data_IF_696053314878
#
_entry.id   IF_696053314878
#
_cell.length_a   1.000
_cell.length_b   1.000
_cell.length_c   1.000
_cell.angle_alpha   90.00
_cell.angle_beta   90.00
_cell.angle_gamma   90.00
#
_symmetry.space_group_name_H-M   'P 1'
#
loop_
_entity.id
_entity.type
_entity.pdbx_description
1 polymer ?
#
# COMPACT_ATOMS: atom_id res chain seq x y z
N UNK A 1 3.97 28.55 15.24
CA UNK A 1 5.23 28.01 15.60
C UNK A 1 4.79 26.74 15.49
N UNK A 2 6.46 26.42 14.39
CA UNK A 2 6.58 25.14 13.69
C UNK A 2 6.76 24.25 14.38
N UNK A 3 5.75 23.13 14.98
CA UNK A 3 5.79 21.83 15.66
C UNK A 3 6.64 21.15 14.72
N UNK A 4 7.74 20.97 14.99
CA UNK A 4 8.81 19.38 14.63
C UNK A 4 8.23 18.31 15.02
N UNK A 5 7.44 17.70 14.57
CA UNK A 5 6.79 16.00 15.11
C UNK A 5 8.97 15.65 15.46
N UNK A 6 9.27 16.01 16.76
CA UNK A 6 10.37 15.35 17.29
C UNK A 6 10.35 13.56 17.09
N UNK A 7 11.66 13.06 16.51
CA UNK A 7 11.27 11.29 16.42
C UNK A 7 11.09 11.25 18.02
N UNK A 8 10.97 10.18 18.43
CA UNK A 8 10.67 9.19 19.89
C UNK A 8 11.46 8.45 19.55
N UNK A 9 12.26 8.27 20.57
CA UNK A 9 13.10 7.29 21.11
C UNK A 9 12.58 6.37 21.44
N UNK A 10 12.58 4.89 21.32
CA UNK A 10 11.77 4.20 22.55
C UNK A 10 12.81 2.73 22.50
N UNK A 11 13.52 2.62 23.66
CA UNK A 11 14.29 1.40 24.29
C UNK A 11 13.27 0.19 24.85
N UNK A 12 13.48 -1.20 24.54
CA UNK A 12 12.68 -2.20 24.96
C UNK A 12 13.92 -3.28 25.58
N UNK A 13 14.06 -3.47 26.81
CA UNK A 13 14.96 -4.38 27.32
C UNK A 13 14.48 -4.40 29.25
N UNK A 14 15.41 -4.35 29.53
CA UNK A 14 15.24 -5.23 31.30
C UNK A 14 14.15 -3.66 31.64
N UNK A 15 14.44 -2.55 31.29
CA UNK A 15 13.32 -1.46 31.48
C UNK A 15 13.12 -0.67 29.98
N UNK A 16 11.87 -0.84 29.89
CA UNK A 16 10.99 0.41 28.99
C UNK A 16 11.72 1.52 28.97
N UNK A 17 11.40 2.41 28.25
CA UNK A 17 11.90 3.95 28.15
C UNK A 17 11.51 4.57 26.75
N UNK A 18 10.82 5.93 27.03
CA UNK A 18 10.38 6.26 25.62
C UNK A 18 10.96 8.07 26.01
N UNK A 19 11.41 8.65 25.23
CA UNK A 19 11.35 9.76 24.65
C UNK A 19 10.00 10.60 25.11
N UNK A 20 9.18 10.40 24.89
CA UNK A 20 8.13 11.22 25.36
C UNK A 20 7.62 11.63 26.15
N UNK A 21 6.38 12.59 26.07
CA UNK A 21 6.20 13.49 27.64
C UNK A 21 5.24 12.62 28.24
N UNK A 22 4.71 11.32 27.89
CA UNK A 22 3.72 10.45 28.51
C UNK A 22 4.17 9.79 29.42
N UNK A 23 5.28 9.17 28.75
CA UNK A 23 6.30 8.36 29.51
C UNK A 23 7.26 9.11 30.52
N UNK A 24 7.38 10.04 30.13
CA UNK A 24 8.44 11.03 31.25
C UNK A 24 7.90 11.19 32.55
N UNK A 25 6.52 11.62 32.17
CA UNK A 25 5.34 12.31 33.51
C UNK A 25 5.17 11.15 33.87
N UNK A 26 4.67 9.72 33.49
CA UNK A 26 4.38 8.64 34.14
C UNK A 26 5.06 7.44 34.57
N UNK A 27 6.47 7.20 34.01
CA UNK A 27 7.19 6.21 33.79
C UNK A 27 6.13 4.93 33.91
N UNK A 28 5.55 4.63 32.68
CA UNK A 28 4.10 3.69 32.68
C UNK A 28 4.29 3.35 31.05
N UNK A 29 3.93 2.30 30.40
CA UNK A 29 3.86 1.95 28.89
C UNK A 29 2.91 3.43 28.44
N UNK A 30 3.47 3.62 27.68
CA UNK A 30 2.70 4.58 26.51
C UNK A 30 2.81 4.35 25.32
N UNK A 31 2.05 4.70 24.37
CA UNK A 31 1.35 4.73 22.62
C UNK A 31 2.22 4.01 21.87
N UNK A 32 3.62 4.53 22.31
CA UNK A 32 4.53 4.23 21.46
C UNK A 32 5.60 3.03 21.76
N UNK A 33 5.92 2.47 22.86
CA UNK A 33 6.12 1.70 23.59
C UNK A 33 5.20 -0.16 23.12
N UNK A 34 3.73 0.48 23.52
CA UNK A 34 2.66 -0.24 23.00
C UNK A 34 2.73 -0.55 21.50
N UNK A 35 2.66 0.35 20.96
CA UNK A 35 2.70 0.20 19.15
C UNK A 35 4.18 -0.58 19.01
N UNK A 36 5.71 -0.23 19.68
CA UNK A 36 6.37 -1.30 18.91
C UNK A 36 6.36 -3.04 19.57
N UNK A 37 5.60 -2.82 20.49
CA UNK A 37 5.47 -4.73 21.21
C UNK A 37 4.26 -5.01 20.35
N UNK A 38 3.14 -4.49 20.05
CA UNK A 38 2.10 -5.02 19.05
C UNK A 38 2.44 -5.02 17.33
N UNK A 39 3.05 -3.88 17.34
CA UNK A 39 3.03 -3.94 15.18
C UNK A 39 4.31 -3.88 15.06
N UNK A 40 5.41 -3.97 15.98
CA UNK A 40 6.82 -4.25 15.21
C UNK A 40 6.79 -5.60 15.54
N UNK A 41 7.12 -5.70 16.96
CA UNK A 41 6.98 -7.48 17.07
C UNK A 41 5.75 -8.62 17.39
N UNK A 42 4.27 -7.87 16.83
CA UNK A 42 3.33 -8.76 16.60
C UNK A 42 3.30 -9.36 17.86
N UNK A 43 3.63 -9.41 18.86
CA UNK A 43 3.40 -9.87 20.56
C UNK A 43 1.64 -9.74 20.42
N UNK A 44 1.45 -11.27 20.78
CA UNK A 44 -0.38 -10.63 21.07
C UNK A 44 -0.62 -9.99 22.28
N UNK A 45 -1.76 -9.28 22.33
CA UNK A 45 -2.08 -8.24 22.73
C UNK A 45 -2.53 -9.12 24.44
N UNK A 46 -3.28 -9.69 24.74
CA UNK A 46 -3.27 -10.98 25.64
C UNK A 46 -2.17 -11.73 26.46
N UNK A 47 -1.07 -11.47 25.77
CA UNK A 47 0.02 -11.87 26.58
C UNK A 47 0.91 -11.35 27.48
N UNK A 48 0.80 -11.65 28.73
CA UNK A 48 1.44 -10.37 29.68
C UNK A 48 2.97 -9.91 29.45
N UNK A 49 3.49 -10.57 28.41
CA UNK A 49 5.00 -9.46 27.61
C UNK A 49 4.44 -8.04 27.46
N UNK A 50 3.24 -8.25 26.51
CA UNK A 50 2.93 -6.61 26.25
C UNK A 50 2.71 -5.49 27.44
N UNK A 51 2.25 -6.37 28.44
CA UNK A 51 1.87 -5.69 29.79
C UNK A 51 3.13 -5.07 30.74
N UNK A 52 4.02 -5.67 30.19
CA UNK A 52 5.44 -5.58 31.33
C UNK A 52 6.15 -4.26 31.12
N UNK A 53 6.55 -3.55 32.27
CA UNK A 53 6.98 -2.25 31.85
C UNK A 53 8.78 -2.04 31.72
N UNK A 54 9.31 -3.67 31.65
CA UNK A 54 10.46 -4.22 31.37
C UNK A 54 10.15 -5.59 31.07
N UNK A 55 11.19 -5.83 30.25
CA UNK A 55 11.43 -7.76 29.82
C UNK A 55 12.80 -8.48 30.34
N UNK A 56 13.04 -9.33 30.89
CA UNK A 56 13.88 -10.51 31.72
C UNK A 56 14.57 -10.95 30.35
N UNK A 57 15.97 -11.21 29.71
CA UNK A 57 17.30 -11.37 28.85
C UNK A 57 16.16 -12.83 27.99
N UNK A 58 15.51 -13.48 28.98
CA UNK A 58 15.13 -14.24 27.99
C UNK A 58 13.60 -14.09 27.33
N UNK A 59 12.77 -13.10 27.89
CA UNK A 59 11.80 -12.86 27.27
C UNK A 59 12.00 -11.54 25.81
N UNK A 60 13.54 -11.05 25.77
CA UNK A 60 13.36 -10.09 25.05
C UNK A 60 13.85 -11.25 24.03
N UNK A 61 14.75 -12.12 24.10
CA UNK A 61 15.38 -13.43 22.87
C UNK A 61 13.72 -13.82 22.94
N UNK A 62 12.62 -13.96 23.40
CA UNK A 62 11.83 -14.84 22.94
C UNK A 62 11.13 -13.37 22.17
N UNK A 63 11.03 -12.66 22.43
CA UNK A 63 10.22 -11.47 21.60
C UNK A 63 10.68 -11.53 19.86
N UNK A 64 12.48 -10.86 19.96
CA UNK A 64 12.78 -11.00 19.00
C UNK A 64 13.02 -12.34 18.37
N UNK A 65 12.98 -13.59 18.39
CA UNK A 65 12.59 -15.17 18.09
C UNK A 65 11.08 -14.81 17.34
N UNK A 66 10.51 -14.05 17.84
CA UNK A 66 8.60 -14.26 17.12
C UNK A 66 7.93 -15.28 17.92
N UNK A 67 8.09 -15.52 19.15
CA UNK A 67 7.62 -16.51 20.16
C UNK A 67 5.98 -16.36 20.55
N UNK A 68 6.17 -15.14 20.69
CA UNK A 68 4.72 -14.39 21.32
C UNK A 68 4.22 -13.58 20.27
N UNK A 69 4.12 -14.16 19.36
CA UNK A 69 3.89 -12.98 17.82
C UNK A 69 2.68 -14.01 17.46
N UNK A 70 1.48 -13.30 17.38
CA UNK A 70 -0.21 -14.33 16.68
C UNK A 70 -0.09 -14.48 15.41
N UNK A 71 0.76 -14.23 14.78
CA UNK A 71 1.08 -14.20 13.17
C UNK A 71 1.49 -15.93 13.06
N UNK A 72 0.92 -17.31 12.97
CA UNK A 72 1.26 -17.88 12.08
C UNK A 72 2.82 -17.87 11.22
N UNK A 73 3.84 -18.26 11.84
CA UNK A 73 5.14 -17.81 10.78
C UNK A 73 4.89 -18.06 9.11
N UNK A 74 4.39 -17.96 7.75
CA UNK A 74 4.49 -18.78 6.68
C UNK A 74 6.21 -18.54 6.43
N UNK A 75 6.78 -19.51 6.97
CA UNK A 75 7.62 -20.43 6.30
C UNK A 75 8.20 -19.10 4.92
N UNK A 76 8.67 -18.02 4.83
CA UNK A 76 9.09 -17.52 3.53
C UNK A 76 9.83 -18.46 2.96
N UNK A 77 9.53 -19.71 2.29
CA UNK A 77 9.88 -20.14 0.91
C UNK A 77 9.52 -19.69 -0.02
N UNK A 78 10.88 -19.08 -0.60
CA UNK A 78 10.99 -18.26 -1.32
C UNK A 78 10.89 -19.60 -2.76
N UNK A 79 9.71 -19.62 -2.99
CA UNK A 79 9.21 -20.74 -3.82
C UNK A 79 9.46 -19.37 -4.69
N UNK A 80 10.02 -19.55 -6.12
CA UNK A 80 10.45 -19.06 -7.38
C UNK A 80 8.96 -19.77 -8.24
N UNK A 81 8.09 -18.96 -8.50
CA UNK A 81 7.29 -19.51 -9.65
C UNK A 81 8.37 -20.30 -10.85
N UNK A 82 7.67 -21.31 -10.76
CA UNK A 82 8.82 -21.95 -12.21
C UNK A 82 7.85 -21.35 -13.55
N UNK A 83 8.66 -20.95 -13.97
CA UNK A 83 8.72 -20.98 -16.09
C UNK A 83 7.06 -20.46 -16.50
N UNK A 84 7.04 -18.98 -16.93
CA UNK A 84 6.51 -18.57 -18.24
C UNK A 84 7.76 -17.69 -19.14
N UNK A 85 7.53 -17.49 -20.23
CA UNK A 85 8.38 -16.65 -20.95
C UNK A 85 8.60 -15.18 -20.46
N UNK A 86 9.88 -15.25 -20.34
CA UNK A 86 10.29 -13.57 -19.78
C UNK A 86 10.55 -13.08 -20.85
N UNK A 87 10.16 -11.48 -20.63
CA UNK A 87 10.10 -10.38 -21.43
C UNK A 87 11.01 -9.95 -20.55
N UNK A 88 12.51 -9.56 -21.13
CA UNK A 88 13.77 -9.24 -20.60
C UNK A 88 13.36 -7.58 -20.21
N UNK A 89 13.62 -7.04 -19.35
CA UNK A 89 13.68 -6.13 -18.44
C UNK A 89 12.88 -5.82 -17.53
N UNK A 90 11.41 -6.22 -17.47
CA UNK A 90 10.90 -5.59 -16.11
C UNK A 90 10.27 -6.91 -15.23
N UNK A 91 10.35 -6.11 -14.22
CA UNK A 91 10.33 -7.02 -12.79
C UNK A 91 8.52 -7.19 -12.57
N UNK A 92 8.43 -8.30 -12.45
CA UNK A 92 6.95 -8.24 -12.18
C UNK A 92 6.29 -8.46 -10.60
N UNK A 93 5.66 -7.42 -10.25
CA UNK A 93 4.79 -7.53 -9.15
C UNK A 93 5.15 -8.87 -8.54
N UNK A 94 5.40 -9.12 -7.33
CA UNK A 94 5.11 -10.56 -6.44
C UNK A 94 3.63 -10.46 -6.04
N UNK A 95 3.21 -11.73 -6.33
CA UNK A 95 2.12 -11.91 -5.37
C UNK A 95 1.96 -11.76 -3.89
N UNK A 96 1.29 -11.19 -3.91
CA UNK A 96 0.83 -10.53 -2.28
C UNK A 96 -0.25 -11.58 -1.78
N UNK A 97 0.55 -12.54 -0.96
CA UNK A 97 -0.21 -13.88 -0.05
C UNK A 97 -0.91 -12.73 1.32
N UNK A 98 -1.98 -13.79 1.65
CA UNK A 98 -2.25 -13.68 3.62
C UNK A 98 -1.13 -13.73 4.35
N UNK A 99 -1.36 -12.57 4.90
CA UNK A 99 -0.70 -12.45 6.22
C UNK A 99 0.64 -10.99 5.55
N UNK A 100 0.81 -11.14 4.11
CA UNK A 100 1.75 -9.82 3.99
C UNK A 100 1.47 -8.67 4.19
N UNK A 101 2.42 -8.28 4.98
CA UNK A 101 2.76 -6.57 5.58
C UNK A 101 3.70 -5.69 4.82
N UNK A 102 3.13 -4.60 4.88
CA UNK A 102 3.70 -3.51 4.42
C UNK A 102 4.72 -2.90 5.23
N UNK A 103 5.62 -2.88 4.69
CA UNK A 103 6.97 -2.72 5.45
C UNK A 103 6.88 -1.37 5.66
N UNK A 104 6.52 -0.44 5.91
CA UNK A 104 6.00 1.23 6.12
C UNK A 104 5.49 1.02 7.45
N UNK A 105 4.19 0.69 7.17
CA UNK A 105 3.25 0.86 8.05
C UNK A 105 3.14 -0.31 9.09
N UNK A 106 3.78 -1.34 8.86
CA UNK A 106 3.71 -2.78 9.69
C UNK A 106 2.21 -2.93 9.71
N UNK A 107 1.21 -2.87 8.85
CA UNK A 107 0.06 -3.18 8.40
C UNK A 107 -0.04 -4.52 6.96
N UNK A 108 -0.78 -5.37 7.38
CA UNK A 108 -1.31 -6.02 6.58
C UNK A 108 -2.19 -5.52 4.70
N UNK A 109 -1.38 -5.96 3.86
CA UNK A 109 -1.86 -5.64 2.89
C UNK A 109 -2.93 -6.27 2.03
N UNK A 110 -3.55 -7.28 2.73
CA UNK A 110 -4.70 -7.94 2.35
C UNK A 110 -5.61 -7.80 3.85
N UNK A 111 -6.70 -6.43 3.75
CA UNK A 111 -7.67 -6.56 4.99
C UNK A 111 -8.98 -6.53 3.96
N UNK A 112 -9.69 -6.81 5.07
CA UNK A 112 -11.13 -6.48 4.30
C UNK A 112 -11.12 -4.73 3.64
N UNK A 113 -10.81 -3.79 4.29
CA UNK A 113 -10.72 -2.83 3.48
C UNK A 113 -9.42 -2.37 3.11
N UNK A 114 -9.43 -2.61 1.43
CA UNK A 114 -7.85 -3.64 0.52
C UNK A 114 -8.04 -1.87 0.19
N UNK A 115 -6.83 -1.32 0.88
CA UNK A 115 -5.78 -0.14 0.19
C UNK A 115 -4.86 -0.24 -1.15
N UNK A 116 -5.25 0.49 -1.67
CA UNK A 116 -4.25 0.51 -3.02
C UNK A 116 -2.75 0.39 -2.86
N UNK A 117 -2.16 -0.26 -3.44
CA UNK A 117 -0.69 -0.81 -3.16
C UNK A 117 0.19 -0.18 -4.84
N UNK A 118 0.94 0.02 -4.88
CA UNK A 118 2.25 0.09 -5.50
C UNK A 118 3.19 -1.20 -5.49
N UNK A 119 4.15 -1.43 -5.94
CA UNK A 119 4.92 -1.98 -6.29
C UNK A 119 7.10 -1.94 -6.48
N UNK A 120 7.42 -2.28 -5.96
CA UNK A 120 8.86 -2.41 -6.55
C UNK A 120 9.18 -2.82 -7.91
N UNK A 121 9.37 -2.02 -8.93
CA UNK A 121 9.79 -2.18 -10.28
C UNK A 121 11.43 -2.57 -10.82
N UNK A 122 12.25 -2.26 -10.35
CA UNK A 122 13.45 -2.60 -10.42
C UNK A 122 14.44 -2.90 -9.07
N UNK A 123 13.58 -3.11 -8.22
CA UNK A 123 14.20 -4.53 -7.32
C UNK A 123 13.47 -5.87 -6.93
N UNK A 124 13.36 -5.67 -5.66
CA UNK A 124 12.53 -6.90 -5.15
C UNK A 124 10.73 -7.35 -5.40
N UNK A 125 10.16 -7.05 -6.23
CA UNK A 125 9.02 -6.72 -6.84
C UNK A 125 8.08 -6.93 -5.38
N UNK A 126 8.26 -6.48 -4.44
CA UNK A 126 7.53 -6.47 -3.16
C UNK A 126 6.22 -5.39 -2.94
N UNK A 127 5.38 -5.26 -2.24
CA UNK A 127 4.43 -4.54 -2.61
C UNK A 127 4.57 -3.61 -1.04
N UNK A 128 3.50 -2.03 -1.65
CA UNK A 128 3.69 -1.31 -0.25
C UNK A 128 2.30 -0.18 -0.58
N UNK A 129 1.70 -0.13 0.74
CA UNK A 129 0.83 0.87 0.49
C UNK A 129 0.47 2.07 -0.23
N UNK A 130 0.19 2.37 -1.13
CA UNK A 130 0.39 4.01 -1.81
C UNK A 130 0.41 5.32 -0.92
N UNK A 131 -0.51 5.10 -0.19
CA UNK A 131 -0.47 6.32 1.27
C UNK A 131 0.85 5.57 1.74
N UNK A 132 1.62 5.30 2.09
CA UNK A 132 2.86 4.58 2.96
C UNK A 132 3.76 5.00 1.89
N UNK A 133 3.83 4.79 0.28
CA UNK A 133 4.59 5.28 -0.58
C UNK A 133 4.41 6.79 -0.62
N UNK A 134 4.10 7.26 -0.66
CA UNK A 134 3.79 8.92 0.08
C UNK A 134 4.79 9.32 1.07
N UNK A 135 4.24 9.14 2.20
CA UNK A 135 5.06 9.15 2.87
C UNK A 135 6.67 8.67 3.15
N UNK A 136 7.06 7.71 2.35
CA UNK A 136 8.34 7.73 1.97
C UNK A 136 8.74 8.61 1.01
N UNK A 137 8.23 8.52 -0.08
CA UNK A 137 9.03 9.91 -1.25
C UNK A 137 8.97 11.23 -0.84
N UNK A 138 7.78 11.53 0.47
CA UNK A 138 7.75 12.69 0.59
C UNK A 138 8.97 13.22 1.74
N UNK A 139 9.31 11.93 2.82
CA UNK A 139 10.78 11.89 3.49
C UNK A 139 11.97 11.86 2.56
N UNK A 140 11.78 11.29 1.56
CA UNK A 140 13.02 11.06 0.62
C UNK A 140 13.58 12.48 -0.21
N UNK A 141 12.54 13.04 -0.21
CA UNK A 141 12.25 14.67 -1.21
C UNK A 141 12.90 15.45 -0.18
N UNK A 142 12.80 15.41 1.03
CA UNK A 142 13.51 16.46 2.38
C UNK A 142 14.33 16.26 1.84
N UNK A 143 14.92 15.02 2.08
CA UNK A 143 16.63 14.66 2.21
C UNK A 143 17.28 15.16 1.40
N UNK A 144 16.37 14.60 -0.01
CA UNK A 144 17.50 14.86 -1.06
C UNK A 144 16.59 15.61 -2.08
N UNK A 145 16.87 16.40 -2.91
CA UNK A 145 16.14 16.93 -4.13
C UNK A 145 15.98 15.87 -5.13
N UNK A 146 15.15 14.75 -5.16
CA UNK A 146 14.84 14.12 -6.13
C UNK A 146 13.90 14.47 -7.72
N UNK A 147 14.46 14.78 -8.89
CA UNK A 147 13.34 14.88 -10.09
C UNK A 147 12.62 14.19 -10.35
N UNK A 148 11.44 14.37 -11.12
CA UNK A 148 9.86 13.54 -11.41
C UNK A 148 10.82 12.24 -11.84
N UNK A 149 11.99 12.66 -12.69
CA UNK A 149 12.20 11.47 -14.16
C UNK A 149 13.43 10.34 -13.20
N UNK A 150 13.74 11.16 -11.46
CA UNK A 150 14.70 9.91 -10.90
C UNK A 150 14.09 8.88 -10.05
N UNK A 151 14.53 7.81 -9.45
CA UNK A 151 14.23 7.01 -9.18
C UNK A 151 14.19 6.97 -7.65
N UNK A 152 13.32 6.48 -6.91
CA UNK A 152 13.20 6.92 -5.43
C UNK A 152 13.39 5.46 -4.97
N UNK A 153 14.56 5.32 -3.97
CA UNK A 153 14.54 4.32 -3.15
C UNK A 153 14.00 2.98 -2.73
N UNK A 154 13.72 1.99 -2.82
CA UNK A 154 12.89 0.97 -2.16
C UNK A 154 13.20 0.78 -0.76
N UNK A 155 11.91 0.76 0.17
CA UNK A 155 11.86 0.70 1.36
C UNK A 155 12.25 -0.83 2.29
N UNK A 156 12.49 -1.35 1.05
CA UNK A 156 12.60 -3.14 1.37
C UNK A 156 14.01 -3.36 0.79
N UNK A 157 14.18 -3.34 -0.35
CA UNK A 157 15.40 -3.85 -0.69
C UNK A 157 16.05 -2.87 -1.06
N UNK A 158 15.91 -1.41 -0.99
CA UNK A 158 16.95 -0.19 -1.07
C UNK A 158 17.76 0.12 -2.56
N UNK A 159 17.57 -1.10 -3.79
CA UNK A 159 17.56 -0.44 -4.50
C UNK A 159 16.32 0.49 -5.02
N UNK A 160 16.59 0.88 -6.66
CA UNK A 160 15.40 1.50 -7.51
C UNK A 160 13.76 1.01 -7.23
N UNK A 161 13.08 1.82 -6.64
CA UNK A 161 11.50 1.67 -6.60
C UNK A 161 10.85 1.43 -7.67
N UNK A 162 11.21 2.61 -8.40
CA UNK A 162 10.87 3.25 -9.64
C UNK A 162 10.82 5.23 -9.81
N UNK A 163 10.60 5.41 -10.90
CA UNK A 163 10.72 7.09 -11.03
C UNK A 163 9.88 7.54 -9.97
N UNK A 164 10.00 8.83 -9.65
CA UNK A 164 8.90 9.77 -8.45
C UNK A 164 8.29 10.10 -9.23
N UNK A 165 7.97 10.39 -10.74
CA UNK A 165 6.62 10.74 -11.74
C UNK A 165 5.63 10.39 -11.77
N UNK A 166 6.19 8.67 -11.47
CA UNK A 166 5.12 7.43 -11.63
C UNK A 166 4.58 7.51 -10.24
N UNK A 167 5.13 7.59 -9.44
CA UNK A 167 4.95 6.81 -8.02
C UNK A 167 3.59 8.08 -7.23
N UNK A 168 4.12 9.61 -7.94
CA UNK A 168 3.25 10.44 -7.54
C UNK A 168 1.88 10.44 -8.68
N UNK A 169 1.81 10.18 -9.93
CA UNK A 169 0.72 9.77 -10.71
C UNK A 169 -0.54 8.63 -9.83
N UNK A 170 0.58 7.39 -9.50
CA UNK A 170 -0.25 6.92 -8.79
C UNK A 170 -0.78 7.21 -7.72
N UNK A 171 0.00 7.64 -6.66
CA UNK A 171 -0.39 8.51 -5.11
C UNK A 171 -1.67 9.39 -5.52
N UNK A 172 -1.96 10.19 -6.58
CA UNK A 172 -2.57 11.05 -7.73
C UNK A 172 -4.30 10.33 -7.57
N UNK A 173 -4.18 9.76 -8.03
CA UNK A 173 -4.90 8.83 -8.53
C UNK A 173 -5.55 7.96 -7.48
N UNK A 174 -5.00 7.72 -6.72
CA UNK A 174 -5.64 6.66 -5.73
C UNK A 174 -6.03 7.33 -4.19
N UNK A 175 -5.57 8.82 -3.93
CA UNK A 175 -6.25 9.71 -3.29
C UNK A 175 -6.94 10.30 -3.27
N UNK A 176 -8.13 9.89 -2.90
CA UNK A 176 -9.86 10.72 -3.53
C UNK A 176 -9.16 12.48 -2.01
N UNK A 177 -9.95 13.26 -2.28
CA UNK A 177 -10.16 14.66 -1.51
C UNK A 177 -11.10 14.60 -0.90
N UNK A 178 -11.99 13.38 -0.59
CA UNK A 178 -12.83 13.05 0.28
C UNK A 178 -12.44 12.29 1.57
N UNK A 179 -11.34 11.78 1.43
CA UNK A 179 -11.06 11.60 3.20
C UNK A 179 -10.85 13.05 3.76
N UNK A 180 -11.18 13.93 3.37
CA UNK A 180 -11.64 15.46 4.53
C UNK A 180 -12.80 15.55 4.51
N UNK A 181 -13.19 14.40 5.50
CA UNK A 181 -14.44 14.94 6.38
C UNK A 181 -14.11 14.34 7.58
N UNK A 182 -14.60 16.01 8.66
CA UNK A 182 -13.82 16.38 10.15
C UNK A 182 -15.02 15.25 11.02
N UNK A 183 -14.94 13.89 11.39
CA UNK A 183 -15.73 13.62 12.09
C UNK A 183 -14.89 14.13 13.30
N UNK A 184 -15.87 14.67 14.13
CA UNK A 184 -15.94 15.21 15.55
C UNK A 184 -15.18 13.98 16.62
N UNK A 185 -13.80 14.25 16.46
CA UNK A 185 -13.15 13.50 17.34
C UNK A 185 -12.36 14.55 18.30
N UNK A 186 -12.47 14.80 19.83
CA UNK A 186 -11.74 16.18 20.18
C UNK A 186 -10.25 15.03 20.18
N UNK A 187 -9.11 15.37 19.48
CA UNK A 187 -8.34 14.85 19.25
C UNK A 187 -7.09 16.24 18.70
N UNK A 188 -6.35 17.05 19.24
CA UNK A 188 -5.89 17.94 18.62
C UNK A 188 -4.82 18.25 17.53
N UNK A 189 -5.32 17.69 16.62
CA UNK A 189 -4.58 17.29 15.59
C UNK A 189 -4.06 19.01 14.40
N UNK A 190 -3.12 19.48 14.46
CA UNK A 190 -2.63 20.94 13.24
C UNK A 190 -2.35 20.28 11.72
N UNK A 191 -3.76 20.66 10.71
CA UNK A 191 -3.24 19.75 10.02
C UNK A 191 -2.12 20.74 9.20
N UNK A 192 -1.21 20.04 8.54
CA UNK A 192 0.27 20.66 7.51
C UNK A 192 -1.11 21.30 6.57
N UNK A 193 -0.67 22.23 6.32
CA UNK A 193 -1.08 23.11 4.95
C UNK A 193 -0.81 22.48 3.55
N UNK A 194 -2.06 21.89 3.30
CA UNK A 194 -2.00 21.40 1.93
C UNK A 194 -1.33 22.02 0.75
N UNK A 195 -0.11 22.40 0.51
CA UNK A 195 0.17 22.74 -0.70
C UNK A 195 -0.73 21.99 -1.90
N UNK A 196 -1.55 22.15 -2.44
CA UNK A 196 -2.63 21.44 -3.28
C UNK A 196 -1.35 21.14 -4.53
N UNK A 197 -0.85 20.28 -5.09
CA UNK A 197 -0.01 19.50 -6.18
C UNK A 197 -0.94 19.66 -7.38
N UNK A 198 -1.11 21.21 -7.11
CA UNK A 198 -1.95 21.58 -8.57
C UNK A 198 -0.85 21.31 -10.07
N UNK A 199 -1.19 20.21 -10.66
CA UNK A 199 -1.08 20.31 -12.15
C UNK A 199 0.08 20.17 -12.74
N UNK A 200 0.91 19.51 -13.06
CA UNK A 200 1.88 19.63 -13.89
C UNK A 200 1.74 18.20 -14.26
N UNK A 201 1.14 17.74 -15.17
CA UNK A 201 0.57 17.24 -16.28
C UNK A 201 0.29 15.83 -15.78
N UNK A 202 -1.00 15.60 -15.81
CA UNK A 202 -2.37 14.42 -15.66
C UNK A 202 -1.81 13.95 -17.09
N UNK A 203 -1.73 12.87 -17.51
CA UNK A 203 -1.45 12.39 -18.93
C UNK A 203 -3.20 12.19 -19.02
N UNK A 204 -3.59 12.94 -19.86
CA UNK A 204 -5.25 12.11 -20.30
C UNK A 204 -5.41 12.02 -21.58
N UNK A 205 -6.53 11.36 -21.74
CA UNK A 205 -6.98 10.40 -23.05
C UNK A 205 -8.31 10.81 -23.51
N UNK A 206 -7.62 11.84 -24.45
CA UNK A 206 -8.49 13.03 -25.38
C UNK A 206 -9.90 12.51 -25.65
N UNK A 207 -9.45 11.10 -26.27
CA UNK A 207 -10.30 10.51 -27.09
C UNK A 207 -11.35 8.98 -26.03
N UNK A 208 -10.84 9.11 -25.40
CA UNK A 208 -12.06 8.30 -24.50
C UNK A 208 -12.92 8.67 -22.84
N UNK A 209 -14.04 8.07 -23.25
CA UNK A 209 -15.20 8.52 -22.60
C UNK A 209 -15.36 7.11 -21.18
N UNK A 210 -15.82 7.31 -20.28
CA UNK A 210 -15.84 6.32 -19.70
C UNK A 210 -16.76 5.28 -19.82
N UNK A 211 -17.12 4.55 -19.51
CA UNK A 211 -18.14 3.62 -20.50
C UNK A 211 -19.20 3.43 -19.24
N UNK A 212 -18.49 3.96 -17.62
CA UNK A 212 -19.36 4.05 -16.25
C UNK A 212 -20.19 5.21 -15.54
N UNK A 213 -18.94 6.20 -15.81
CA UNK A 213 -18.98 7.27 -15.16
C UNK A 213 -19.55 8.79 -16.29
N UNK A 214 -19.46 7.98 -17.91
CA UNK A 214 -19.14 9.22 -18.64
C UNK A 214 -18.26 10.11 -19.07
N UNK A 215 -17.77 10.23 -18.19
CA UNK A 215 -16.08 11.12 -17.82
C UNK A 215 -14.72 11.35 -19.05
N UNK A 216 -15.39 12.27 -19.74
CA UNK A 216 -14.30 12.50 -21.01
C UNK A 216 -14.01 14.08 -20.94
N UNK A 217 -12.47 13.85 -21.65
CA UNK A 217 -11.17 13.10 -21.30
C UNK A 217 -11.00 11.92 -20.29
N UNK A 218 -10.73 10.92 -20.19
CA UNK A 218 -10.31 10.52 -19.25
C UNK A 218 -8.92 10.94 -18.51
N UNK A 219 -8.65 11.28 -17.13
CA UNK A 219 -7.40 11.85 -16.50
C UNK A 219 -6.82 10.46 -15.66
N UNK A 220 -5.58 10.36 -16.14
CA UNK A 220 -4.94 9.16 -15.78
C UNK A 220 -4.74 7.67 -16.44
N UNK A 221 -4.96 6.77 -15.66
CA UNK A 221 -4.83 5.42 -15.84
C UNK A 221 -6.22 5.30 -16.90
N UNK A 222 -5.98 4.42 -18.00
CA UNK A 222 -7.38 4.19 -18.34
C UNK A 222 -7.63 2.84 -18.55
N UNK A 223 -8.61 1.77 -18.35
CA UNK A 223 -8.65 0.28 -17.93
C UNK A 223 -9.63 -0.32 -19.11
N UNK A 224 -9.42 -1.22 -20.25
CA UNK A 224 -9.94 -1.87 -20.79
C UNK A 224 -10.40 -3.09 -20.41
N UNK A 225 -11.76 -3.77 -20.74
CA UNK A 225 -11.85 -4.91 -20.53
C UNK A 225 -11.50 -5.66 -22.12
N UNK A 226 -11.15 -7.12 -21.60
CA UNK A 226 -10.99 -8.09 -23.04
C UNK A 226 -12.36 -8.71 -23.94
N UNK A 227 -12.67 -8.46 -23.21
CA UNK A 227 -14.37 -9.45 -23.21
C UNK A 227 -15.13 -8.98 -23.53
N UNK A 228 -15.38 -7.57 -23.57
CA UNK A 228 -16.44 -6.59 -23.90
C UNK A 228 -15.74 -5.97 -25.74
N UNK A 229 -16.74 -6.71 -26.96
CA UNK A 229 -16.32 -6.64 -28.58
C UNK A 229 -16.58 -5.17 -28.29
N UNK A 230 -15.55 -4.41 -28.70
CA UNK A 230 -15.92 -2.90 -29.77
C UNK A 230 -16.63 -2.33 -30.81
N UNK A 231 -17.35 -3.49 -30.80
CA UNK A 231 -18.28 -3.89 -32.41
C UNK A 231 -19.91 -3.69 -31.98
N UNK A 232 -20.22 -3.75 -30.60
CA UNK A 232 -21.63 -3.58 -29.61
C UNK A 232 -21.53 -2.09 -29.75
N UNK A 233 -22.37 -1.76 -30.70
CA UNK A 233 -23.20 -0.18 -30.33
C UNK A 233 -22.43 1.26 -30.77
N UNK A 234 -23.31 1.52 -31.77
CA UNK A 234 -22.54 3.29 -32.32
C UNK A 234 -22.49 3.99 -31.47
N UNK A 235 -22.20 4.00 -30.14
CA UNK A 235 -21.60 4.71 -28.97
C UNK A 235 -21.03 4.71 -27.99
N UNK A 236 -20.64 3.38 -27.72
CA UNK A 236 -20.05 2.56 -26.29
C UNK A 236 -18.83 2.78 -26.25
N UNK A 237 -18.24 3.34 -25.42
CA UNK A 237 -16.42 3.42 -25.12
C UNK A 237 -16.49 1.98 -24.30
N UNK A 238 -15.62 1.05 -24.84
CA UNK A 238 -14.96 -0.07 -24.16
C UNK A 238 -14.26 0.10 -22.55
N UNK A 239 -13.91 1.66 -22.25
CA UNK A 239 -12.97 2.04 -21.34
C UNK A 239 -13.69 2.46 -20.30
N UNK A 240 -12.61 2.27 -19.08
CA UNK A 240 -12.94 2.68 -17.61
C UNK A 240 -12.05 3.60 -17.28
N UNK A 241 -12.56 4.48 -16.60
CA UNK A 241 -11.46 5.55 -15.30
C UNK A 241 -11.09 4.71 -14.75
N UNK A 242 -9.75 4.78 -14.21
CA UNK A 242 -9.37 4.24 -12.68
C UNK A 242 -10.59 4.36 -11.55
N UNK A 243 -11.16 5.26 -10.96
CA UNK A 243 -12.02 5.71 -9.68
C UNK A 243 -13.04 4.64 -10.30
N UNK A 244 -13.71 4.02 -11.21
CA UNK A 244 -15.23 2.86 -11.84
C UNK A 244 -14.70 1.91 -11.56
N UNK A 245 -13.12 1.27 -12.16
CA UNK A 245 -12.69 0.51 -12.45
C UNK A 245 -12.37 -0.29 -10.94
N UNK A 246 -11.95 0.51 -9.80
CA UNK A 246 -11.59 0.13 -8.36
C UNK A 246 -12.73 0.23 -7.88
N UNK A 247 -13.90 0.93 -8.38
CA UNK A 247 -14.97 0.47 -7.84
C UNK A 247 -15.97 -1.03 -8.40
N UNK A 248 -15.32 -1.86 -9.06
CA UNK A 248 -16.23 -2.87 -9.50
C UNK A 248 -16.91 -2.35 -10.91
N UNK A 249 -17.06 -1.48 -11.38
CA UNK A 249 -18.67 -0.45 -11.85
C UNK A 249 -18.60 -1.16 -13.29
N UNK A 250 -17.69 -2.29 -13.25
CA UNK A 250 -17.75 -3.57 -14.81
C UNK A 250 -17.83 -4.64 -13.97
N UNK A 251 -19.03 -5.10 -13.60
CA UNK A 251 -18.60 -6.70 -12.68
C UNK A 251 -19.01 -8.15 -13.33
N UNK A 252 -19.07 -7.87 -14.25
CA UNK A 252 -19.49 -8.65 -15.84
C UNK A 252 -18.11 -9.63 -16.27
N UNK A 253 -17.11 -8.94 -15.94
CA UNK A 253 -15.70 -9.67 -16.44
C UNK A 253 -14.31 -9.38 -15.83
N UNK A 254 -13.59 -10.37 -15.87
CA UNK A 254 -12.19 -9.94 -14.35
C UNK A 254 -11.22 -9.41 -15.35
N UNK A 255 -11.19 -9.85 -16.67
CA UNK A 255 -10.20 -9.63 -17.38
C UNK A 255 -10.06 -8.30 -18.16
N UNK A 256 -9.22 -7.43 -17.78
CA UNK A 256 -8.73 -6.22 -17.94
C UNK A 256 -7.27 -5.67 -18.47
N UNK A 257 -7.23 -4.90 -18.95
CA UNK A 257 -5.48 -4.24 -19.65
C UNK A 257 -5.74 -2.66 -19.03
N UNK A 258 -4.58 -2.48 -18.99
CA UNK A 258 -4.31 -1.00 -18.58
C UNK A 258 -3.38 0.02 -19.11
N UNK A 259 -3.75 0.93 -19.36
CA UNK A 259 -2.83 2.10 -20.09
C UNK A 259 -2.37 2.91 -19.51
N UNK A 260 -1.69 3.79 -19.28
CA UNK A 260 -0.81 4.77 -18.98
C UNK A 260 -0.65 6.02 -19.73
N UNK A 261 -0.57 6.22 -20.58
CA UNK A 261 -0.12 7.18 -21.87
C UNK A 261 -1.15 6.80 -22.99
N UNK A 262 -1.68 7.63 -24.01
CA UNK A 262 -3.11 7.64 -24.99
C UNK A 262 -2.37 7.09 -25.93
N UNK A 263 -0.71 6.62 -26.16
CA UNK A 263 -0.31 5.83 -27.57
C UNK A 263 0.76 4.91 -26.51
N UNK A 264 0.35 4.66 -25.33
CA UNK A 264 1.54 3.42 -24.59
C UNK A 264 0.87 2.18 -24.60
N UNK A 265 2.07 1.04 -24.67
CA UNK A 265 1.24 -0.18 -24.10
C UNK A 265 0.40 -0.26 -23.52
N UNK A 266 -0.48 -1.81 -23.70
CA UNK A 266 -1.50 -1.93 -22.39
C UNK A 266 -0.53 -3.10 -21.83
N UNK A 267 -0.77 -3.01 -20.57
CA UNK A 267 -0.56 -3.93 -19.55
C UNK A 267 -1.11 -4.86 -18.73
N UNK A 268 -1.12 -6.01 -18.36
CA UNK A 268 -1.75 -7.05 -17.71
C UNK A 268 -1.93 -5.99 -16.17
N UNK A 269 -4.00 -5.53 -16.09
CA UNK A 269 -4.07 -5.27 -14.73
C UNK A 269 -3.33 -6.62 -13.13
N UNK A 270 -2.44 -6.22 -12.42
CA UNK A 270 -2.19 -7.06 -11.66
C UNK A 270 -3.66 -7.20 -10.78
N UNK A 271 -3.26 -9.04 -10.42
CA UNK A 271 -4.65 -9.30 -9.80
C UNK A 271 -5.06 -8.90 -8.73
N UNK A 272 -4.31 -7.91 -7.89
CA UNK A 272 -4.39 -7.20 -6.45
C UNK A 272 -4.50 -5.83 -6.80
N UNK A 273 -4.74 -5.47 -8.28
CA UNK A 273 -4.99 -4.20 -8.50
C UNK A 273 -6.64 -3.85 -8.35
N UNK A 274 -7.47 -4.38 -7.96
CA UNK A 274 -8.52 -3.52 -7.25
C UNK A 274 -10.26 -4.59 -7.57
N UNK A 275 -9.91 -5.52 -8.04
CA UNK A 275 -10.75 -6.21 -8.11
C UNK A 275 -11.53 -6.92 -6.91
N UNK A 276 -12.96 -6.76 -6.32
CA UNK A 276 -13.11 -7.48 -5.19
C UNK A 276 -13.71 -8.48 -4.96
N UNK A 277 -13.44 -9.26 -6.24
CA UNK A 277 -13.99 -10.71 -6.44
C UNK A 277 -12.56 -11.90 -6.06
N UNK A 278 -11.39 -11.54 -5.67
CA UNK A 278 -10.53 -12.05 -5.63
C UNK A 278 -10.62 -12.59 -3.94
N UNK A 279 -11.88 -12.12 -3.31
CA UNK A 279 -11.91 -12.64 -1.89
C UNK A 279 -12.56 -14.33 -2.35
N UNK A 280 -13.75 -14.28 -3.14
CA UNK A 280 -14.58 -15.63 -3.39
C UNK A 280 -13.43 -16.27 -4.24
N UNK A 281 -12.70 -16.29 -4.89
CA UNK A 281 -11.65 -17.48 -5.26
C UNK A 281 -11.20 -18.22 -4.16
N UNK A 282 -10.45 -16.92 -3.40
CA UNK A 282 -9.56 -17.77 -1.89
C UNK A 282 -10.70 -18.40 -0.93
N UNK A 283 -11.37 -17.67 -1.01
CA UNK A 283 -12.94 -18.45 0.34
C UNK A 283 -13.18 -19.83 -0.27
N UNK A 284 -13.79 -19.84 -1.65
CA UNK A 284 -13.54 -20.90 -2.51
C UNK A 284 -12.97 -22.54 -2.34
N UNK A 285 -11.66 -22.01 -2.14
CA UNK A 285 -10.08 -23.25 -1.74
C UNK A 285 -10.19 -22.97 -0.11
N UNK A 286 -10.67 -22.33 0.69
CA UNK A 286 -10.91 -22.95 1.59
C UNK A 286 -12.05 -24.26 2.00
N UNK A 287 -12.85 -23.70 0.90
CA UNK A 287 -14.30 -24.90 1.74
C UNK A 287 -14.12 -26.21 0.66
N UNK A 288 -13.54 -26.09 -0.44
CA UNK A 288 -12.98 -27.38 -1.08
C UNK A 288 -11.79 -28.09 -0.38
N UNK A 289 -10.79 -27.31 0.54
CA UNK A 289 -9.67 -27.91 1.25
C UNK A 289 -10.40 -28.67 2.69
N UNK A 290 -12.12 -28.43 3.14
CA UNK A 290 -12.54 -28.65 4.39
C UNK A 290 -13.21 -29.70 4.47
N UNK A 291 -13.39 -31.03 3.45
CA UNK A 291 -13.83 -31.91 2.70
C UNK A 291 -12.86 -33.33 2.69
#
# INVERSE_FOLDING_TARGET
MNEHSYPYQVHIGQEHTCTCSEFKARQELCIHICWVMLKRFKVDQNNSITWQLGLVEREIQDVLDGKYSFTVQPKSTLEKPEDEPKNEGEIRQRPICPGDICAICQDELLTEQRHPVTYCRNGCGNSVHIRCMRVWTDHQRKQKSINLSENVPCPICREEFGQLGMLMREITENIHPREAKPENRRTVVVAPTVQSIQSTVRTYHPSTTCLSCGMSPVYGNIYRCQLCDEKLDQLGSTFMCAPCYRQGKHPEHDAFMYREAPNGKWFAVAVNRCIPHNLMSYLKIEEQNSH
#
